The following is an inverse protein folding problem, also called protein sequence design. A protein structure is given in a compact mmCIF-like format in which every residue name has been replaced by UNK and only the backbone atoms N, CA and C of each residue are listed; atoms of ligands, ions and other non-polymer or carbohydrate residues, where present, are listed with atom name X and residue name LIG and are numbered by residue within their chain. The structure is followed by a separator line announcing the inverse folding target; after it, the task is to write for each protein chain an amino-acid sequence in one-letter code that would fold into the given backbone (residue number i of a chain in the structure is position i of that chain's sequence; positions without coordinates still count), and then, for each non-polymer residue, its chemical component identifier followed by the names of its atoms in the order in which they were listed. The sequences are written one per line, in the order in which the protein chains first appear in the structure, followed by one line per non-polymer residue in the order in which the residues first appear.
data_IF_347871016934
#
_entry.id   IF_347871016934
#
_cell.length_a   1.000
_cell.length_b   1.000
_cell.length_c   1.000
_cell.angle_alpha   90.00
_cell.angle_beta   90.00
_cell.angle_gamma   90.00
#
_symmetry.space_group_name_H-M   'P 1'
#
loop_
_entity.id
_entity.type
_entity.pdbx_description
1 polymer ?
#
# COMPACT_ATOMS: atom_id res chain seq x y z
N UNK A 1 -5.35 4.90 1.81
CA UNK A 1 -7.02 4.96 0.88
C UNK A 1 -7.72 3.76 1.19
N UNK A 2 -7.60 2.43 0.23
CA UNK A 2 -7.85 1.02 -0.25
C UNK A 2 -8.33 0.94 0.97
N UNK A 3 -7.45 1.08 2.25
CA UNK A 3 -8.37 0.47 3.66
C UNK A 3 -9.25 1.24 4.14
N UNK A 4 -9.47 2.72 3.77
CA UNK A 4 -10.39 3.59 4.18
C UNK A 4 -11.77 3.17 3.83
N UNK A 5 -11.70 2.83 2.52
CA UNK A 5 -12.50 2.54 1.68
C UNK A 5 -13.47 0.97 2.38
N UNK A 6 -12.90 -0.08 2.82
CA UNK A 6 -12.93 -1.12 3.17
C UNK A 6 -14.11 -0.75 4.49
N UNK A 7 -13.33 0.44 5.34
CA UNK A 7 -14.17 0.73 6.21
C UNK A 7 -15.37 1.71 5.65
N UNK A 8 -15.39 2.42 5.29
CA UNK A 8 -16.79 3.15 4.85
C UNK A 8 -17.73 1.90 4.26
N UNK A 9 -17.12 0.96 4.31
CA UNK A 9 -18.90 -0.04 3.50
C UNK A 9 -18.62 -1.21 4.47
N UNK A 10 -18.36 -0.90 5.50
CA UNK A 10 -18.02 -1.89 7.12
C UNK A 10 -18.11 -3.68 6.52
N UNK A 11 -18.89 -4.42 6.70
CA UNK A 11 -19.22 -5.52 6.39
C UNK A 11 -18.98 -5.73 4.66
N UNK A 12 -19.90 -5.17 4.00
CA UNK A 12 -19.88 -5.37 2.66
C UNK A 12 -18.53 -5.34 2.24
N UNK A 13 -17.77 -4.19 2.72
CA UNK A 13 -16.09 -3.50 2.13
C UNK A 13 -15.40 -4.89 2.52
N UNK A 14 -15.67 -5.85 3.36
CA UNK A 14 -14.90 -7.28 3.17
C UNK A 14 -15.29 -8.32 2.86
N UNK A 15 -16.81 -8.49 2.53
CA UNK A 15 -17.14 -9.58 1.59
C UNK A 15 -17.01 -9.70 0.35
N UNK A 16 -16.48 -10.26 -0.46
CA UNK A 16 -15.93 -10.48 -1.61
C UNK A 16 -16.75 -10.68 -2.76
N UNK A 17 -18.13 -11.02 -2.37
CA UNK A 17 -19.22 -10.97 -2.84
C UNK A 17 -20.54 -10.20 -3.02
N UNK A 18 -20.18 -9.24 -2.49
CA UNK A 18 -20.71 -8.56 -2.41
C UNK A 18 -20.35 -6.65 -2.80
N UNK A 19 -18.94 -6.79 -2.25
CA UNK A 19 -18.13 -5.20 -2.53
C UNK A 19 -16.83 -5.85 -3.64
N UNK A 20 -16.88 -6.62 -4.18
CA UNK A 20 -15.93 -6.87 -5.49
C UNK A 20 -16.09 -4.96 -6.49
N UNK A 21 -15.00 -4.18 -6.18
CA UNK A 21 -13.57 -4.51 -6.39
C UNK A 21 -12.81 -3.82 -5.19
N UNK A 22 -13.47 -3.94 -3.67
CA UNK A 22 -12.99 -3.06 -2.49
C UNK A 22 -12.17 -4.06 -2.12
N UNK A 23 -12.36 -5.28 -1.52
CA UNK A 23 -11.76 -6.47 -1.08
C UNK A 23 -10.25 -6.54 -1.48
N UNK A 24 -10.35 -6.96 -3.25
CA UNK A 24 -9.68 -7.19 -4.04
C UNK A 24 -8.29 -5.74 -3.99
N UNK A 25 -8.52 -4.99 -4.24
CA UNK A 25 -8.17 -3.37 -4.17
C UNK A 25 -7.13 -3.13 -2.73
N UNK A 26 -8.14 -3.39 -2.08
CA UNK A 26 -7.27 -4.05 -0.53
C UNK A 26 -6.37 -4.76 -0.03
N UNK A 27 -6.48 -6.06 -0.84
CA UNK A 27 -4.83 -7.34 -1.07
C UNK A 27 -4.15 -6.43 -1.88
N UNK A 28 -4.54 -6.34 -3.29
CA UNK A 28 -3.57 -6.07 -3.90
C UNK A 28 -2.28 -5.10 -3.93
N UNK A 29 -2.56 -4.08 -3.26
CA UNK A 29 -2.46 -2.43 -2.66
C UNK A 29 -0.83 -3.18 -1.76
N UNK A 30 -1.28 -4.10 -1.35
CA UNK A 30 -0.32 -4.53 -0.26
C UNK A 30 1.00 -5.13 -0.91
N UNK A 31 0.99 -6.00 -1.85
CA UNK A 31 2.24 -6.35 -2.82
C UNK A 31 3.34 -5.63 -2.92
N UNK A 32 2.48 -3.95 -3.51
CA UNK A 32 3.51 -2.97 -3.78
C UNK A 32 4.57 -2.74 -2.68
N UNK A 33 4.01 -2.89 -1.19
CA UNK A 33 4.75 -2.46 -0.04
C UNK A 33 5.69 -3.72 0.04
N UNK A 34 6.48 -4.48 -0.72
CA UNK A 34 7.29 -5.58 -0.57
C UNK A 34 8.39 -5.86 -1.96
N UNK A 35 7.57 -6.11 -3.11
CA UNK A 35 7.66 -6.65 -3.82
C UNK A 35 8.97 -4.96 -4.47
N UNK A 36 9.80 -5.83 -5.44
CA UNK A 36 10.82 -4.26 -6.03
C UNK A 36 11.30 -3.44 -4.88
N UNK A 37 11.28 -4.10 -4.00
CA UNK A 37 12.20 -2.85 -2.94
C UNK A 37 10.95 -2.87 -1.35
N UNK A 38 11.29 -3.28 0.01
CA UNK A 38 10.37 -2.77 0.47
C UNK A 38 10.22 -1.31 0.81
N UNK A 39 9.19 -0.79 1.28
CA UNK A 39 9.37 0.66 1.56
C UNK A 39 10.55 0.73 2.38
N UNK A 40 10.85 0.52 3.04
CA UNK A 40 12.07 0.45 4.03
C UNK A 40 13.45 0.90 3.20
N UNK A 41 13.71 0.01 2.07
CA UNK A 41 14.47 -0.27 1.65
C UNK A 41 14.77 1.37 0.71
N UNK A 42 13.64 1.64 -0.31
CA UNK A 42 13.42 2.99 -0.02
C UNK A 42 13.94 3.96 0.33
N UNK A 43 12.93 4.26 1.40
CA UNK A 43 13.62 5.15 2.22
C UNK A 43 14.88 5.57 2.43
N UNK A 44 15.52 4.33 2.63
CA UNK A 44 17.47 4.21 2.65
C UNK A 44 17.99 4.40 1.65
N UNK A 45 17.58 4.34 0.50
CA UNK A 45 17.87 4.81 -1.04
C UNK A 45 17.85 6.40 -1.07
N UNK A 46 17.00 6.59 -1.22
CA UNK A 46 16.25 8.36 -0.58
C UNK A 46 17.27 9.07 0.04
N UNK A 47 17.14 8.31 1.46
CA UNK A 47 18.13 9.05 2.57
C UNK A 47 19.38 9.05 1.88
N UNK A 48 20.16 7.92 1.45
CA UNK A 48 21.69 8.10 1.03
C UNK A 48 21.69 9.04 -0.03
N UNK A 49 20.80 9.15 -0.98
CA UNK A 49 20.48 9.89 -2.53
C UNK A 49 20.77 11.81 -1.66
N UNK A 50 20.19 11.78 -1.05
CA UNK A 50 20.02 13.31 0.11
C UNK A 50 21.08 13.54 0.28
N UNK A 51 22.34 12.87 1.61
CA UNK A 51 23.19 13.28 1.73
C UNK A 51 23.87 13.16 1.14
N UNK A 52 24.42 12.07 -0.26
CA UNK A 52 25.20 12.69 -0.92
C UNK A 52 24.77 13.78 -1.81
N UNK A 53 23.82 14.59 -1.94
CA UNK A 53 23.42 16.08 -2.70
C UNK A 53 23.89 17.05 -1.79
N UNK A 54 23.74 17.18 -0.41
CA UNK A 54 23.76 18.08 0.43
C UNK A 54 25.88 18.00 0.58
N UNK A 55 26.44 17.26 0.69
CA UNK A 55 27.73 17.48 0.13
C UNK A 55 28.55 18.20 -0.89
#
# INVERSE_FOLDING_TARGET
VADRVVQIFGGAGYCGDIADPIERFYRDVRLFRLYEGTSQIHQLNIARQLLRQSD
#
